data_IF_535296675435
#
_entry.id   IF_535296675435
#
_cell.length_a   1.000
_cell.length_b   1.000
_cell.length_c   1.000
_cell.angle_alpha   90.00
_cell.angle_beta   90.00
_cell.angle_gamma   90.00
#
_symmetry.space_group_name_H-M   'P 1'
#
loop_
_entity.id
_entity.type
_entity.pdbx_description
1 polymer ?
#
# COMPACT_ATOMS: atom_id res chain seq x y z
N UNK A 1 12.01 -22.25 4.84
CA UNK A 1 10.56 -22.30 4.36
C UNK A 1 10.33 -22.35 3.37
N UNK A 2 8.86 -22.82 3.14
CA UNK A 2 7.80 -22.74 1.74
C UNK A 2 7.91 -21.71 1.26
N UNK A 3 7.97 -21.13 0.41
CA UNK A 3 7.23 -19.89 -0.56
C UNK A 3 6.26 -19.74 -0.76
N UNK A 4 5.24 -18.43 0.21
CA UNK A 4 4.52 -18.18 0.57
C UNK A 4 3.77 -16.91 0.06
N UNK A 5 2.25 -16.73 -1.11
CA UNK A 5 2.22 -16.03 -1.44
C UNK A 5 1.17 -15.48 -0.47
N UNK A 6 0.17 -14.00 -0.91
CA UNK A 6 -0.40 -13.26 -0.20
C UNK A 6 -0.89 -11.97 -1.13
N UNK A 7 -2.51 -12.73 -0.74
CA UNK A 7 -3.51 -11.90 -1.87
C UNK A 7 -4.13 -10.30 -0.61
N UNK A 8 -3.87 -9.64 -1.17
CA UNK A 8 -4.88 -8.53 -0.65
C UNK A 8 -6.51 -8.56 -0.90
N UNK A 9 -6.32 -9.70 -1.67
CA UNK A 9 -8.36 -9.25 -2.35
C UNK A 9 -9.07 -10.21 -1.22
N UNK A 10 -9.70 -9.33 -0.26
CA UNK A 10 -10.63 -9.91 0.85
C UNK A 10 -12.18 -10.20 0.02
N UNK A 11 -11.78 -9.79 -1.15
CA UNK A 11 -12.99 -10.31 -1.85
C UNK A 11 -12.80 -10.94 -3.46
N UNK A 12 -12.90 -12.53 -3.01
CA UNK A 12 -12.44 -12.74 -4.63
C UNK A 12 -13.57 -12.74 -5.74
N UNK A 13 -13.14 -12.67 -6.82
CA UNK A 13 -13.85 -12.89 -8.01
C UNK A 13 -15.14 -13.44 -8.35
N UNK A 14 -15.28 -14.15 -7.44
CA UNK A 14 -16.76 -15.02 -7.69
C UNK A 14 -17.75 -13.96 -6.78
N UNK A 15 -17.53 -13.26 -5.69
CA UNK A 15 -18.10 -12.46 -5.27
C UNK A 15 -18.93 -11.41 -6.23
N UNK A 16 -17.90 -10.55 -6.93
CA UNK A 16 -18.09 -9.44 -7.89
C UNK A 16 -19.30 -9.93 -9.02
N UNK A 17 -18.77 -10.90 -9.45
CA UNK A 17 -19.60 -11.65 -10.91
C UNK A 17 -21.20 -12.47 -9.82
N UNK A 18 -21.64 -12.64 -8.44
CA UNK A 18 -22.34 -12.83 -7.94
C UNK A 18 -23.14 -11.83 -7.24
N UNK A 19 -22.81 -10.37 -7.32
CA UNK A 19 -23.40 -9.61 -6.82
C UNK A 19 -23.81 -8.54 -8.13
N UNK A 20 -23.00 -8.92 -9.37
CA UNK A 20 -23.57 -8.36 -10.74
C UNK A 20 -24.86 -9.07 -10.86
N UNK A 21 -24.84 -10.56 -11.27
CA UNK A 21 -25.97 -11.38 -11.30
C UNK A 21 -27.06 -11.08 -10.45
N UNK A 22 -26.99 -10.83 -9.20
CA UNK A 22 -27.84 -10.26 -8.29
C UNK A 22 -29.01 -9.22 -8.90
N UNK A 23 -27.91 -7.67 -9.19
CA UNK A 23 -28.38 -6.52 -9.89
C UNK A 23 -28.95 -6.92 -11.26
N UNK A 24 -28.49 -7.24 -11.68
CA UNK A 24 -29.37 -7.77 -13.29
C UNK A 24 -30.45 -8.33 -13.06
N UNK A 25 -30.37 -9.19 -12.19
CA UNK A 25 -31.43 -10.37 -11.66
C UNK A 25 -33.14 -9.35 -11.59
N UNK A 26 -32.20 -8.55 -10.68
CA UNK A 26 -33.81 -7.09 -9.86
C UNK A 26 -33.57 -6.59 -10.84
N UNK A 27 -32.92 -5.51 -11.56
CA UNK A 27 -32.99 -5.13 -12.49
C UNK A 27 -34.23 -5.57 -13.65
N UNK A 28 -33.75 -6.41 -14.15
CA UNK A 28 -34.49 -7.52 -14.88
C UNK A 28 -36.10 -7.37 -14.48
N UNK A 29 -36.40 -7.95 -13.34
CA UNK A 29 -37.75 -7.88 -12.42
C UNK A 29 -38.65 -7.01 -12.39
N UNK A 30 -37.79 -5.94 -11.96
CA UNK A 30 -38.28 -4.54 -11.72
C UNK A 30 -38.99 -4.02 -13.09
N UNK A 31 -38.20 -4.51 -14.61
CA UNK A 31 -38.59 -3.77 -15.48
C UNK A 31 -39.88 -4.50 -16.06
N UNK A 32 -39.52 -6.23 -15.58
CA UNK A 32 -40.97 -6.87 -16.15
C UNK A 32 -42.02 -6.43 -15.28
N UNK A 33 -42.12 -6.05 -13.80
CA UNK A 33 -43.59 -5.53 -13.25
C UNK A 33 -44.03 -4.30 -13.43
N UNK A 34 -43.32 -3.29 -14.09
CA UNK A 34 -43.60 -1.96 -14.66
C UNK A 34 -43.96 -1.49 -15.98
N UNK A 35 -43.91 -2.94 -16.43
CA UNK A 35 -43.64 -3.00 -17.83
C UNK A 35 -44.66 -1.22 -18.49
N UNK A 36 -45.61 -1.43 -18.37
CA UNK A 36 -46.89 -0.93 -18.68
C UNK A 36 -46.57 0.60 -18.35
N UNK A 37 -45.99 1.36 -17.31
CA UNK A 37 -45.92 2.26 -16.79
C UNK A 37 -44.13 2.94 -16.86
N UNK A 38 -43.34 2.42 -17.94
CA UNK A 38 -42.24 2.66 -17.69
C UNK A 38 -42.09 3.56 -19.03
N UNK A 39 -41.39 4.66 -18.87
CA UNK A 39 -41.29 5.67 -20.30
C UNK A 39 -39.88 5.16 -21.33
N UNK A 40 -39.53 5.60 -22.08
CA UNK A 40 -38.23 5.57 -22.82
C UNK A 40 -36.76 5.71 -22.02
N UNK A 41 -37.13 7.02 -21.62
CA UNK A 41 -36.38 7.88 -20.55
C UNK A 41 -35.29 6.75 -20.02
N UNK A 42 -36.97 6.31 -18.48
CA UNK A 42 -36.19 5.79 -17.57
C UNK A 42 -35.39 4.34 -17.74
N UNK A 43 -35.55 3.68 -18.99
CA UNK A 43 -35.38 2.48 -19.73
C UNK A 43 -33.73 2.92 -20.06
N UNK A 44 -33.72 4.25 -20.68
CA UNK A 44 -32.24 4.62 -21.07
C UNK A 44 -31.53 4.34 -20.09
N UNK A 45 -31.96 5.27 -18.28
CA UNK A 45 -31.06 5.58 -17.58
C UNK A 45 -30.37 4.44 -17.22
N UNK A 46 -31.64 3.62 -16.92
CA UNK A 46 -31.38 2.20 -16.00
C UNK A 46 -29.92 1.65 -16.85
N UNK A 47 -30.02 1.08 -18.93
CA UNK A 47 -29.20 0.80 -19.44
C UNK A 47 -27.84 1.45 -18.82
N UNK A 48 -27.48 2.54 -19.06
CA UNK A 48 -26.58 3.70 -18.38
C UNK A 48 -25.97 3.60 -17.12
N UNK A 49 -26.94 3.45 -16.26
CA UNK A 49 -26.30 2.44 -14.80
C UNK A 49 -25.67 1.29 -15.00
N UNK A 50 -26.56 0.48 -15.35
CA UNK A 50 -25.51 -0.98 -16.22
C UNK A 50 -24.74 -1.12 -16.69
N UNK A 51 -24.32 -0.15 -17.79
CA UNK A 51 -22.89 -0.34 -18.27
C UNK A 51 -21.92 0.39 -16.99
N UNK A 52 -22.33 1.56 -16.48
CA UNK A 52 -21.41 2.15 -15.37
C UNK A 52 -20.90 0.92 -14.36
N UNK A 53 -22.00 0.34 -13.88
CA UNK A 53 -21.75 -0.90 -12.81
C UNK A 53 -20.59 -2.01 -14.27
N UNK A 54 -21.04 -2.44 -15.14
CA UNK A 54 -20.07 -3.24 -15.85
C UNK A 54 -18.91 -2.87 -15.73
N UNK A 55 -18.51 -1.67 -16.00
CA UNK A 55 -17.15 -0.70 -16.25
C UNK A 55 -16.49 -0.56 -14.72
N UNK A 56 -17.22 -0.46 -13.44
CA UNK A 56 -16.39 -0.79 -12.61
C UNK A 56 -15.95 -2.07 -11.79
N UNK A 57 -17.45 -3.16 -12.45
CA UNK A 57 -16.68 -4.44 -11.99
C UNK A 57 -15.50 -4.63 -12.90
N UNK A 58 -15.08 -4.52 -14.05
CA UNK A 58 -14.09 -4.58 -14.53
C UNK A 58 -12.62 -4.34 -14.27
N UNK A 59 -13.48 -3.10 -13.70
CA UNK A 59 -12.11 -2.27 -12.83
C UNK A 59 -11.36 -2.72 -11.53
N UNK A 60 -12.36 -3.47 -10.95
CA UNK A 60 -12.48 -4.11 -9.60
C UNK A 60 -11.64 -5.39 -9.95
N UNK A 61 -11.88 -6.39 -10.59
CA UNK A 61 -11.29 -7.70 -11.23
C UNK A 61 -10.25 -7.33 -11.47
N UNK A 62 -9.30 -6.38 -12.26
CA UNK A 62 -8.30 -6.39 -12.77
C UNK A 62 -7.23 -5.92 -11.48
N UNK A 63 -7.59 -6.29 -10.28
CA UNK A 63 -6.42 -5.53 -9.15
C UNK A 63 -5.84 -6.73 -9.12
N UNK A 64 -4.56 -6.24 -8.89
CA UNK A 64 -3.36 -7.53 -8.48
C UNK A 64 -3.76 -8.47 -7.43
N UNK A 65 -3.96 -9.91 -7.74
CA UNK A 65 -4.57 -10.74 -6.83
C UNK A 65 -3.28 -11.60 -6.02
N UNK A 66 -2.02 -10.79 -6.31
CA UNK A 66 -1.10 -11.28 -5.34
C UNK A 66 -0.22 -9.98 -4.67
N UNK A 67 -0.24 -9.52 -3.52
CA UNK A 67 0.32 -8.37 -2.85
C UNK A 67 1.64 -8.68 -2.42
N UNK A 68 1.83 -9.71 -2.17
CA UNK A 68 3.28 -10.34 -1.29
C UNK A 68 3.40 -11.92 -1.72
N UNK A 69 5.06 -11.92 -2.05
CA UNK A 69 5.88 -13.03 -2.14
C UNK A 69 6.90 -12.94 -1.16
N UNK A 70 6.44 -14.11 -0.20
CA UNK A 70 7.58 -14.53 1.18
C UNK A 70 8.50 -15.24 0.89
N UNK A 71 9.38 -15.20 0.30
CA UNK A 71 10.56 -16.71 -0.23
C UNK A 71 11.41 -17.09 0.62
N UNK A 72 12.14 -17.79 0.97
CA UNK A 72 13.50 -17.72 1.89
C UNK A 72 14.62 -17.15 1.74
N UNK A 73 14.59 -16.49 0.83
CA UNK A 73 15.50 -15.00 0.38
C UNK A 73 15.01 -13.30 0.51
N UNK A 74 13.76 -13.50 0.04
CA UNK A 74 13.14 -12.25 -0.53
C UNK A 74 12.27 -11.67 0.34
N UNK A 75 11.82 -10.80 0.70
CA UNK A 75 10.35 -9.76 0.99
C UNK A 75 10.27 -9.39 -0.23
N UNK A 76 8.80 -9.60 -1.18
CA UNK A 76 8.84 -9.06 -2.06
C UNK A 76 7.38 -8.53 -2.24
N UNK A 77 6.97 -6.95 -2.49
CA UNK A 77 5.94 -6.76 -3.03
C UNK A 77 5.63 -6.64 -3.89
N UNK A 78 4.46 -6.94 -4.49
CA UNK A 78 3.66 -7.01 -5.88
C UNK A 78 2.50 -5.60 -5.99
N UNK A 79 2.46 -4.82 -7.02
CA UNK A 79 1.66 -4.29 -7.33
C UNK A 79 1.08 -3.78 -8.72
N UNK A 80 -0.10 -3.30 -9.06
CA UNK A 80 -0.62 -2.60 -10.53
C UNK A 80 0.74 -1.57 -11.16
N UNK A 81 1.28 -0.93 -10.12
CA UNK A 81 2.13 -0.10 -10.12
C UNK A 81 3.63 -0.83 -10.59
N UNK A 82 4.23 -1.80 -10.43
CA UNK A 82 5.76 -2.26 -10.19
C UNK A 82 5.30 -3.39 -8.50
N UNK A 83 7.00 -3.36 -7.84
CA UNK A 83 6.95 -4.01 -6.74
C UNK A 83 8.10 -3.28 -6.57
N UNK A 84 8.63 -3.92 -4.92
CA UNK A 84 10.25 -3.84 -4.54
C UNK A 84 10.13 -4.86 -3.81
N UNK A 85 11.66 -5.00 -3.45
CA UNK A 85 12.19 -6.62 -3.27
C UNK A 85 13.32 -5.86 -2.30
N UNK A 86 13.34 -6.53 -1.24
CA UNK A 86 14.55 -6.76 0.00
C UNK A 86 14.87 -8.15 0.80
N UNK A 87 15.78 -8.15 0.84
CA UNK A 87 16.37 -9.36 1.58
C UNK A 87 16.22 -9.47 2.75
N UNK A 88 15.85 -10.54 3.67
CA UNK A 88 15.20 -10.59 4.71
C UNK A 88 17.14 -10.21 5.84
N UNK A 89 17.84 -10.51 5.61
CA UNK A 89 19.28 -9.95 6.40
C UNK A 89 19.38 -8.28 5.92
N UNK A 90 18.78 -7.82 5.14
CA UNK A 90 18.83 -6.32 5.02
C UNK A 90 17.84 -5.38 6.02
N UNK A 91 16.92 -6.32 6.95
CA UNK A 91 15.34 -6.03 7.24
C UNK A 91 16.13 -6.12 8.82
N UNK A 92 16.50 -4.68 9.46
CA UNK A 92 16.99 -5.09 10.39
C UNK A 92 15.52 -4.86 12.00
N UNK A 93 14.97 -4.44 11.68
CA UNK A 93 13.57 -4.06 12.49
C UNK A 93 12.22 -4.50 11.59
N UNK A 94 11.10 -5.09 12.04
CA UNK A 94 10.06 -5.14 11.56
C UNK A 94 8.88 -4.63 12.91
N UNK A 95 8.26 -3.85 12.62
CA UNK A 95 6.99 -3.55 14.00
C UNK A 95 5.88 -2.68 13.49
N UNK A 96 4.92 -2.62 14.24
CA UNK A 96 3.49 -1.42 14.29
C UNK A 96 4.27 -0.04 14.42
N UNK A 97 3.47 0.23 13.41
CA UNK A 97 3.93 1.83 13.25
C UNK A 97 2.81 2.63 14.53
N UNK A 98 3.51 3.32 15.68
CA UNK A 98 2.98 3.92 16.71
C UNK A 98 3.48 5.26 16.56
N UNK A 99 2.20 5.81 16.72
CA UNK A 99 2.49 7.55 17.02
C UNK A 99 2.08 8.08 18.37
N UNK A 100 3.44 8.46 18.84
CA UNK A 100 3.39 8.87 20.70
C UNK A 100 2.93 10.46 20.27
N UNK A 101 1.72 10.61 21.33
CA UNK A 101 1.27 11.94 21.82
C UNK A 101 0.87 11.81 23.00
N UNK A 102 1.71 13.39 23.76
CA UNK A 102 1.54 13.76 25.30
C UNK A 102 1.33 12.47 26.13
N UNK A 103 2.75 11.57 25.74
CA UNK A 103 2.60 9.89 26.30
C UNK A 103 1.59 8.92 26.47
N UNK A 104 0.96 9.44 25.46
CA UNK A 104 -0.04 7.71 24.45
C UNK A 104 0.28 7.81 23.22
N UNK A 105 0.51 6.59 23.28
CA UNK A 105 0.73 5.90 21.82
C UNK A 105 -0.28 5.59 21.16
N UNK A 106 -0.78 5.35 20.00
CA UNK A 106 -1.61 5.13 19.24
C UNK A 106 -1.40 4.36 17.80
N UNK A 107 -1.64 3.01 17.76
CA UNK A 107 -1.58 2.28 16.87
C UNK A 107 -2.15 2.40 15.47
N UNK A 108 -0.98 3.24 14.55
CA UNK A 108 -1.81 3.05 13.20
C UNK A 108 -1.77 2.12 12.04
N UNK A 109 -2.49 2.26 11.53
CA UNK A 109 -2.75 1.01 10.32
C UNK A 109 -1.34 0.46 9.13
N UNK A 110 -0.45 0.92 9.61
CA UNK A 110 1.06 0.64 9.29
C UNK A 110 1.63 -0.33 9.49
N UNK A 111 2.30 -1.02 9.03
CA UNK A 111 3.46 -2.07 9.46
C UNK A 111 4.82 -1.20 8.90
N UNK A 112 5.37 -0.96 9.94
CA UNK A 112 6.86 -0.48 9.59
C UNK A 112 8.20 -1.11 9.34
N UNK A 113 8.83 -1.06 8.22
CA UNK A 113 10.26 -2.01 8.17
C UNK A 113 11.52 -0.98 8.71
N UNK A 114 12.17 -1.41 9.03
CA UNK A 114 13.71 -0.59 9.15
C UNK A 114 14.59 -1.96 8.41
N UNK A 115 15.60 -0.92 7.16
CA UNK A 115 16.20 -1.44 7.18
C UNK A 115 18.11 -1.62 7.84
N UNK A 116 18.79 -1.97 7.31
CA UNK A 116 20.12 -1.43 7.45
C UNK A 116 20.86 -0.68 6.96
N UNK A 117 20.74 -1.03 5.68
CA UNK A 117 21.14 -0.43 4.61
C UNK A 117 20.19 -0.09 3.34
N UNK A 118 20.48 1.50 2.57
CA UNK A 118 19.56 1.77 1.64
C UNK A 118 19.83 1.43 0.73
N UNK A 119 21.26 1.14 0.02
CA UNK A 119 22.00 1.23 -1.46
C UNK A 119 21.09 0.28 -1.89
N UNK A 120 21.06 -0.98 -1.50
CA UNK A 120 20.31 -2.43 -2.50
C UNK A 120 19.02 -1.84 -2.45
N UNK A 121 18.28 -1.40 -1.67
CA UNK A 121 16.64 -1.13 -1.95
C UNK A 121 16.20 -0.13 -2.89
N UNK A 122 17.34 0.82 -2.59
CA UNK A 122 17.15 2.63 -3.59
C UNK A 122 17.32 2.18 -4.79
N UNK A 123 18.60 1.35 -5.36
CA UNK A 123 18.88 0.67 -6.28
C UNK A 123 18.35 0.37 -7.19
N UNK A 124 17.42 -0.37 -6.44
CA UNK A 124 16.87 -1.67 -6.86
C UNK A 124 14.77 -1.57 -7.29
N UNK A 125 14.44 -0.45 -6.46
CA UNK A 125 13.19 0.56 -6.70
C UNK A 125 13.00 0.87 -7.58
N UNK A 126 11.93 0.95 -8.77
CA UNK A 126 12.12 1.78 -9.58
C UNK A 126 11.13 3.13 -9.58
N UNK A 127 11.33 3.95 -10.38
CA UNK A 127 10.85 5.89 -10.04
C UNK A 127 9.72 5.94 -9.72
N UNK A 128 8.50 4.85 -10.34
CA UNK A 128 7.04 4.49 -10.31
C UNK A 128 6.72 4.11 -9.31
N UNK A 129 7.41 3.29 -8.87
CA UNK A 129 7.04 2.58 -6.94
C UNK A 129 7.48 3.95 -5.76
N UNK A 130 8.49 4.03 -6.40
CA UNK A 130 9.56 5.25 -5.02
C UNK A 130 8.48 6.24 -5.23
N UNK A 131 7.84 7.07 -6.70
CA UNK A 131 6.79 8.19 -6.20
C UNK A 131 5.77 7.38 -5.32
N UNK A 132 5.06 6.55 -5.89
CA UNK A 132 3.77 6.02 -5.10
C UNK A 132 4.18 5.70 -3.53
N UNK A 133 5.16 5.31 -2.74
CA UNK A 133 5.33 5.39 -1.50
C UNK A 133 5.67 7.22 -1.25
N UNK A 134 6.27 7.31 -1.54
CA UNK A 134 6.12 8.84 -1.17
C UNK A 134 5.05 9.44 -1.12
N UNK A 135 4.32 9.45 -2.15
CA UNK A 135 2.73 9.75 -2.09
C UNK A 135 1.86 8.92 -1.11
N UNK A 136 1.58 7.89 -0.98
CA UNK A 136 0.95 7.10 0.09
C UNK A 136 1.26 7.20 1.84
N UNK A 137 2.62 7.52 1.76
CA UNK A 137 3.25 7.65 3.17
C UNK A 137 3.31 9.38 3.20
N UNK A 138 2.50 10.19 2.76
CA UNK A 138 3.38 11.44 3.02
C UNK A 138 2.34 11.74 4.42
N UNK A 139 1.16 11.16 4.34
CA UNK A 139 -0.16 11.56 5.59
C UNK A 139 0.90 11.13 7.05
N UNK A 140 1.63 9.97 7.26
CA UNK A 140 2.55 9.92 8.34
C UNK A 140 3.45 11.20 8.82
N UNK A 141 4.10 11.75 8.08
CA UNK A 141 5.22 12.74 8.01
C UNK A 141 4.34 13.97 8.78
N UNK A 142 2.63 14.20 8.50
CA UNK A 142 2.19 15.48 9.04
C UNK A 142 1.45 15.01 10.24
N UNK A 143 0.84 13.56 10.39
CA UNK A 143 0.17 12.61 11.31
C UNK A 143 1.82 13.48 12.67
N UNK A 144 3.09 13.06 11.93
CA UNK A 144 4.45 12.74 13.41
C UNK A 144 4.64 14.45 13.82
N UNK A 145 4.43 15.62 12.70
CA UNK A 145 4.99 16.82 12.70
C UNK A 145 3.78 17.77 13.85
N UNK A 146 2.54 16.95 13.35
CA UNK A 146 1.27 17.20 14.51
C UNK A 146 1.67 17.19 16.04
N UNK A 147 1.98 15.88 15.79
CA UNK A 147 2.12 15.21 17.72
C UNK A 147 3.43 15.82 18.12
N UNK A 148 4.70 16.17 17.56
CA UNK A 148 5.39 16.83 17.61
C UNK A 148 5.86 18.24 17.56
N UNK A 149 4.84 19.71 18.33
CA UNK A 149 4.98 20.70 17.23
C UNK A 149 6.32 21.58 17.60
N UNK A 150 7.47 21.14 18.61
CA UNK A 150 8.61 21.45 18.79
C UNK A 150 9.45 21.09 17.59
N UNK A 151 9.19 20.00 16.78
CA UNK A 151 10.75 19.48 15.99
C UNK A 151 11.13 20.41 15.11
N UNK A 152 12.03 21.04 14.88
CA UNK A 152 12.66 21.71 14.06
C UNK A 152 12.53 21.68 12.48
N UNK A 153 11.73 20.56 12.29
CA UNK A 153 11.46 20.38 10.70
C UNK A 153 10.45 20.60 9.93
N UNK A 154 10.67 21.88 9.03
CA UNK A 154 9.41 22.20 8.39
C UNK A 154 8.81 20.89 7.35
N UNK A 155 7.80 20.84 7.52
CA UNK A 155 6.99 19.87 6.74
C UNK A 155 6.91 19.88 4.99
N UNK A 156 7.21 21.03 4.56
CA UNK A 156 7.94 20.97 3.03
C UNK A 156 9.21 20.68 3.05
N UNK A 157 10.20 21.18 3.36
CA UNK A 157 11.49 20.67 3.42
C UNK A 157 11.16 18.96 3.64
N UNK A 158 10.89 18.34 4.35
CA UNK A 158 10.87 16.98 4.53
C UNK A 158 9.85 16.43 2.97
N UNK A 159 8.78 17.32 2.71
CA UNK A 159 7.71 16.76 1.53
C UNK A 159 8.78 16.76 0.33
N UNK A 160 9.70 17.29 0.09
CA UNK A 160 9.87 18.16 -1.08
C UNK A 160 11.39 18.07 -1.44
N UNK A 161 12.37 16.88 0.29
CA UNK A 161 14.13 17.09 -0.06
C UNK A 161 14.47 16.04 -1.35
N UNK A 162 15.23 16.81 -2.21
CA UNK A 162 15.34 16.60 -3.56
C UNK A 162 16.93 16.51 -3.36
N UNK A 163 17.23 16.35 -2.70
CA UNK A 163 18.83 16.58 -2.00
C UNK A 163 18.97 14.97 -2.36
N UNK A 164 20.40 15.23 -3.36
CA UNK A 164 21.23 13.88 -3.74
C UNK A 164 21.33 13.23 -2.80
N UNK A 165 21.11 12.09 -2.79
CA UNK A 165 21.51 10.77 -1.96
C UNK A 165 22.91 10.05 -2.83
N UNK A 166 24.00 10.35 -1.46
CA UNK A 166 25.09 9.63 -1.61
C UNK A 166 24.64 8.37 -0.76
N UNK A 167 25.05 6.98 -1.45
CA UNK A 167 25.70 5.70 -1.07
C UNK A 167 26.44 5.67 -0.19
N UNK A 168 26.79 4.24 0.27
CA UNK A 168 27.96 4.03 1.55
C UNK A 168 29.07 3.32 -0.05
N UNK A 169 28.59 3.31 -0.68
CA UNK A 169 29.67 2.71 -1.77
C UNK A 169 29.95 3.84 -2.69
N UNK A 170 29.24 5.39 -2.45
CA UNK A 170 29.81 6.72 -3.23
C UNK A 170 29.21 6.80 -4.73
N UNK A 171 28.14 5.73 -4.58
CA UNK A 171 27.27 5.89 -5.91
C UNK A 171 26.34 7.48 -5.20
N UNK A 172 26.05 8.51 -6.46
CA UNK A 172 25.01 9.08 -6.05
C UNK A 172 23.62 8.96 -6.84
N UNK A 173 22.15 8.92 -5.87
CA UNK A 173 21.01 8.97 -6.50
C UNK A 173 20.26 10.39 -6.56
N UNK A 174 19.55 10.73 -7.65
CA UNK A 174 18.91 11.60 -7.74
C UNK A 174 17.54 11.34 -8.01
N UNK A 175 16.73 12.92 -7.93
CA UNK A 175 15.05 12.77 -8.46
C UNK A 175 14.66 12.07 -7.31
N UNK A 176 13.61 11.14 -7.80
CA UNK A 176 12.64 10.56 -6.80
C UNK A 176 13.20 9.34 -5.83
N UNK A 177 14.46 8.53 -6.38
CA UNK A 177 15.01 7.74 -5.64
C UNK A 177 16.05 8.48 -4.50
N UNK A 178 16.64 9.72 -4.73
CA UNK A 178 17.15 10.01 -3.64
C UNK A 178 15.86 10.85 -2.47
N UNK A 179 14.93 11.55 -3.54
CA UNK A 179 13.77 12.02 -2.50
C UNK A 179 13.38 10.70 -1.80
N UNK A 180 12.83 9.42 -1.59
CA UNK A 180 12.64 8.70 -1.15
C UNK A 180 13.61 8.37 0.19
N UNK A 181 15.13 8.43 -0.36
CA UNK A 181 16.08 8.05 0.34
C UNK A 181 16.18 8.59 1.50
N UNK A 182 15.73 10.25 1.24
CA UNK A 182 16.15 11.33 2.14
C UNK A 182 14.66 10.95 3.09
N UNK A 183 13.44 10.84 2.66
CA UNK A 183 12.05 10.51 3.07
C UNK A 183 12.39 9.23 4.14
N UNK A 184 12.99 7.90 3.60
CA UNK A 184 12.97 6.68 4.46
C UNK A 184 13.95 7.24 6.16
N UNK A 185 15.04 8.50 5.96
CA UNK A 185 15.61 9.06 7.18
C UNK A 185 14.61 9.97 7.78
N UNK A 186 13.93 10.60 7.51
CA UNK A 186 12.67 11.27 8.35
C UNK A 186 11.84 10.25 8.79
N UNK A 187 11.32 9.34 8.44
CA UNK A 187 10.72 8.39 8.51
C UNK A 187 11.06 7.49 9.88
N UNK A 188 12.12 7.04 9.89
CA UNK A 188 13.21 6.60 10.68
C UNK A 188 13.66 8.03 12.50
N UNK A 189 13.42 9.40 12.07
CA UNK A 189 13.76 10.02 12.80
C UNK A 189 11.88 9.82 13.53
N UNK A 190 10.96 9.73 13.30
CA UNK A 190 9.86 10.20 13.54
C UNK A 190 8.97 8.83 14.09
N UNK A 191 9.26 7.63 13.63
CA UNK A 191 8.69 6.72 14.05
C UNK A 191 9.83 4.95 14.17
N UNK A 192 10.68 5.11 13.94
CA UNK A 192 11.84 4.44 13.90
C UNK A 192 12.03 3.36 12.83
N UNK A 193 11.26 3.72 11.65
CA UNK A 193 11.16 2.81 10.84
C UNK A 193 11.32 3.55 9.24
N UNK A 194 12.11 3.00 8.20
CA UNK A 194 12.50 3.69 6.81
C UNK A 194 11.16 3.92 5.86
N UNK A 195 9.89 2.82 5.34
CA UNK A 195 8.99 3.06 4.92
C UNK A 195 7.91 2.24 5.64
N UNK A 196 6.70 1.77 5.50
CA UNK A 196 5.53 1.62 5.73
C UNK A 196 4.67 0.69 4.50
N UNK A 197 4.21 -0.44 5.38
CA UNK A 197 2.93 -1.54 4.32
C UNK A 197 1.75 -1.14 4.94
N UNK A 198 1.07 -0.90 4.51
CA UNK A 198 -0.31 -0.36 5.20
C UNK A 198 -0.98 -1.76 5.21
N UNK A 199 -1.84 -1.61 5.82
CA UNK A 199 -2.96 -2.70 6.24
C UNK A 199 -4.14 -2.79 5.10
N UNK A 200 -4.42 -2.35 4.34
CA UNK A 200 -5.05 -2.81 2.99
C UNK A 200 -4.54 -3.62 2.03
N UNK A 201 -3.26 -3.61 2.14
CA UNK A 201 -2.62 -4.75 0.91
C UNK A 201 -1.80 -6.03 1.63
N UNK A 202 -2.79 -6.39 3.04
CA UNK A 202 -2.56 -7.67 3.34
C UNK A 202 -3.44 -8.39 3.67
N UNK A 203 -3.71 -9.85 3.59
CA UNK A 203 -4.33 -10.76 3.83
C UNK A 203 -5.09 -11.06 5.42
N UNK A 204 -4.30 -10.41 6.67
CA UNK A 204 -4.58 -10.40 7.83
C UNK A 204 -4.49 -9.48 8.57
N UNK A 205 -4.76 -9.58 10.17
CA UNK A 205 -4.32 -8.18 11.08
C UNK A 205 -3.25 -8.22 11.02
N UNK A 206 -2.64 -6.48 11.31
CA UNK A 206 -1.40 -6.40 11.14
C UNK A 206 -0.47 -7.27 11.86
N UNK A 207 -0.80 -7.40 13.03
CA UNK A 207 0.26 -8.18 14.00
C UNK A 207 0.60 -9.73 13.63
N UNK A 208 -0.37 -10.29 12.85
CA UNK A 208 -0.14 -11.68 12.40
C UNK A 208 0.66 -11.57 11.41
N UNK A 209 0.77 -10.85 10.05
CA UNK A 209 1.34 -10.33 9.59
C UNK A 209 2.62 -10.15 10.00
N UNK A 210 2.95 -8.98 11.16
CA UNK A 210 4.06 -8.97 11.87
C UNK A 210 4.96 -10.19 12.29
N UNK A 211 3.92 -10.80 12.90
CA UNK A 211 4.68 -12.43 13.53
C UNK A 211 5.09 -12.84 11.83
N UNK A 212 4.23 -13.19 11.15
CA UNK A 212 4.55 -13.89 9.60
C UNK A 212 6.26 -13.34 9.10
N UNK A 213 6.05 -12.04 8.88
CA UNK A 213 7.61 -11.85 8.50
C UNK A 213 8.99 -12.14 9.60
N UNK A 214 8.58 -11.50 10.91
CA UNK A 214 9.13 -12.07 11.59
C UNK A 214 10.01 -13.34 12.02
N UNK A 215 9.21 -14.24 11.54
CA UNK A 215 9.51 -15.79 11.32
C UNK A 215 9.97 -15.98 9.86
N UNK A 216 9.70 -15.09 8.78
CA UNK A 216 10.77 -15.03 7.97
C UNK A 216 12.11 -14.78 8.13
N UNK A 217 12.30 -14.09 8.73
CA UNK A 217 13.65 -13.17 8.82
C UNK A 217 14.30 -13.75 9.95
N UNK A 218 14.01 -14.54 10.68
CA UNK A 218 14.58 -15.28 11.74
C UNK A 218 14.63 -16.84 11.24
N UNK A 219 14.24 -16.72 9.95
CA UNK A 219 14.48 -18.12 9.22
C UNK A 219 15.79 -17.95 8.06
N UNK A 220 15.92 -17.01 7.79
CA UNK A 220 16.74 -16.38 6.76
C UNK A 220 18.53 -16.60 7.79
#
# INVERSE_FOLDING_TARGET
MKTLHIHAEKLTAKHYIGLFIAIITITLAFVSYFKSQLSALSVGIMVILMMLMLLLMIKLMNTPSISFTLSFMHCQYHSRYGGWTTTWHNIADIGHATLGTQGWYTSLPWIGIRLTDYDDFIGSICPRVASRILLEQRVLLVMALKSQPDSPYLLEDMLFDDSPFITTNGEQFRGLQAMLANRMRYNRIFFGFDFFIADDVIDRPITDFIGLLRRYKAAA
#
